data_IF_930238830846
#
_entry.id   IF_930238830846
#
_cell.length_a   1.000
_cell.length_b   1.000
_cell.length_c   1.000
_cell.angle_alpha   90.00
_cell.angle_beta   90.00
_cell.angle_gamma   90.00
#
_symmetry.space_group_name_H-M   'P 1'
#
loop_
_entity.id
_entity.type
_entity.pdbx_description
1 polymer ?
#
# COMPACT_ATOMS: atom_id res chain seq x y z
N UNK A 1 -27.80 5.02 -1.65
CA UNK A 1 -26.46 5.55 -1.17
C UNK A 1 -25.63 4.57 -1.07
N UNK A 2 -25.14 3.44 -0.85
CA UNK A 2 -24.27 2.27 -0.45
C UNK A 2 -23.23 3.49 0.89
N UNK A 3 -23.39 3.54 2.17
CA UNK A 3 -22.68 4.46 2.97
C UNK A 3 -21.40 4.15 2.45
N UNK A 4 -20.60 5.99 2.19
CA UNK A 4 -19.25 5.74 1.84
C UNK A 4 -18.44 5.32 3.61
N UNK A 5 -18.44 4.10 3.45
CA UNK A 5 -17.65 3.42 5.05
C UNK A 5 -16.49 4.83 4.85
N UNK A 6 -16.45 5.51 6.12
CA UNK A 6 -15.70 6.37 6.60
C UNK A 6 -14.60 5.60 7.77
N UNK A 7 -13.31 5.64 6.37
CA UNK A 7 -12.10 5.02 7.63
C UNK A 7 -11.15 5.27 7.38
N UNK A 8 -10.26 5.18 8.37
CA UNK A 8 -9.52 5.54 9.36
C UNK A 8 -7.79 4.81 9.00
N UNK A 9 -6.42 5.61 9.50
CA UNK A 9 -5.56 4.93 9.27
C UNK A 9 -5.21 3.40 10.19
N UNK A 10 -6.10 3.05 10.59
CA UNK A 10 -6.06 2.25 11.97
C UNK A 10 -6.63 0.61 10.82
N UNK A 11 -7.48 1.00 10.08
CA UNK A 11 -8.34 0.12 9.11
C UNK A 11 -7.20 -0.32 7.98
N UNK A 12 -6.04 0.29 7.57
CA UNK A 12 -4.87 -0.18 7.08
C UNK A 12 -3.79 -0.77 7.51
N UNK A 13 -3.97 -2.59 7.47
CA UNK A 13 -2.73 -3.19 7.99
C UNK A 13 -1.85 -3.70 7.18
N UNK A 14 -1.91 -3.31 6.04
CA UNK A 14 -0.71 -4.04 4.80
C UNK A 14 -0.12 -2.52 4.25
N UNK A 15 0.71 -2.32 4.02
CA UNK A 15 1.50 -1.46 3.11
C UNK A 15 1.95 -2.21 1.69
N UNK A 16 2.16 -1.21 0.84
CA UNK A 16 2.43 -2.04 -0.76
C UNK A 16 3.42 -0.60 -0.41
N UNK A 17 4.56 -0.75 -0.40
CA UNK A 17 5.72 0.18 -0.87
C UNK A 17 5.82 0.22 -2.38
N UNK A 18 5.78 1.79 -3.20
CA UNK A 18 6.06 1.41 -4.49
C UNK A 18 7.54 2.40 -4.87
N UNK A 19 8.49 2.02 -5.30
CA UNK A 19 9.81 3.18 -5.65
C UNK A 19 9.37 3.83 -6.76
N UNK A 20 8.63 3.67 -8.06
CA UNK A 20 8.39 4.03 -9.05
C UNK A 20 6.82 4.17 -9.58
N UNK A 21 6.60 5.12 -10.32
CA UNK A 21 5.09 5.10 -10.63
C UNK A 21 4.91 3.51 -11.96
N UNK A 22 5.37 3.05 -12.31
CA UNK A 22 4.99 1.57 -12.84
C UNK A 22 5.01 0.72 -12.18
N UNK A 23 5.29 0.67 -10.37
CA UNK A 23 4.85 -0.26 -9.80
C UNK A 23 3.76 0.27 -8.83
N UNK A 24 3.72 1.54 -8.53
CA UNK A 24 2.49 2.20 -8.17
C UNK A 24 1.18 1.46 -9.07
N UNK A 25 1.36 1.25 -9.96
CA UNK A 25 0.34 0.94 -11.36
C UNK A 25 0.15 -0.43 -10.72
N UNK A 26 0.94 -1.04 -10.96
CA UNK A 26 1.06 -2.11 -10.83
C UNK A 26 -0.20 -2.69 -9.06
N UNK A 27 0.54 -1.94 -8.29
CA UNK A 27 0.03 -2.38 -6.99
C UNK A 27 -1.58 -1.35 -6.68
N UNK A 28 -2.13 -0.58 -7.78
CA UNK A 28 -3.33 0.17 -7.90
C UNK A 28 -3.84 -0.66 -8.27
N UNK A 29 -3.67 -1.65 -9.41
CA UNK A 29 -4.25 -2.85 -10.35
C UNK A 29 -4.65 -4.02 -9.54
N UNK A 30 -4.14 -3.83 -8.05
CA UNK A 30 -4.65 -5.10 -7.28
C UNK A 30 -5.70 -5.02 -6.41
N UNK A 31 -5.89 -3.87 -6.12
CA UNK A 31 -6.63 -3.38 -5.27
C UNK A 31 -8.66 -3.84 -6.09
N UNK A 32 -9.38 -3.87 -4.91
CA UNK A 32 -10.77 -4.36 -5.62
C UNK A 32 -11.72 -3.23 -5.41
N UNK A 33 -12.30 -2.86 -6.59
CA UNK A 33 -13.22 -2.22 -6.86
C UNK A 33 -12.23 -0.13 -6.85
N UNK A 34 -12.70 0.41 -6.56
CA UNK A 34 -12.36 1.89 -6.61
C UNK A 34 -11.82 2.01 -5.06
N UNK A 35 -10.60 3.06 -5.29
CA UNK A 35 -9.99 3.54 -4.26
C UNK A 35 -10.65 3.83 -3.03
N UNK A 36 -10.01 4.15 -2.03
CA UNK A 36 -10.73 4.71 -0.75
C UNK A 36 -10.26 6.04 -1.01
N UNK A 37 -11.09 7.23 -0.43
CA UNK A 37 -11.10 8.65 -0.28
C UNK A 37 -9.90 8.74 0.52
N UNK A 38 -8.55 10.19 -0.13
CA UNK A 38 -7.72 10.38 0.80
C UNK A 38 -7.50 10.27 2.34
N UNK A 39 -6.99 10.20 2.87
CA UNK A 39 -7.02 10.83 4.21
C UNK A 39 -5.80 11.73 4.64
N UNK A 40 -6.24 12.54 5.29
CA UNK A 40 -5.51 13.76 5.97
C UNK A 40 -3.78 13.41 6.44
N UNK A 41 -2.83 13.65 6.00
CA UNK A 41 -1.60 13.52 6.23
C UNK A 41 -1.02 14.85 6.76
N UNK A 42 -0.19 14.22 8.06
CA UNK A 42 0.70 15.65 8.09
C UNK A 42 1.56 16.12 7.51
N UNK A 43 1.72 17.71 7.51
CA UNK A 43 2.43 18.19 6.20
C UNK A 43 3.79 18.01 6.31
N UNK A 44 4.78 17.13 7.33
CA UNK A 44 5.74 16.75 7.20
C UNK A 44 6.47 14.99 6.47
N UNK A 45 4.62 14.73 6.15
CA UNK A 45 4.72 13.51 5.29
C UNK A 45 4.62 13.57 3.86
N UNK A 46 5.52 13.65 2.84
CA UNK A 46 5.57 14.31 1.55
C UNK A 46 5.33 12.61 0.74
N UNK A 47 4.69 11.27 1.26
CA UNK A 47 4.16 10.27 0.41
C UNK A 47 2.66 10.71 0.13
N UNK A 48 3.27 9.92 -1.26
CA UNK A 48 1.74 9.64 -2.01
C UNK A 48 0.97 8.71 -1.88
N UNK A 49 -0.40 8.62 -1.41
CA UNK A 49 -1.01 7.19 -1.00
C UNK A 49 -2.05 7.16 -1.66
N UNK A 50 -2.17 5.93 -1.99
CA UNK A 50 -3.57 5.23 -2.30
C UNK A 50 -4.35 4.40 -1.61
N UNK A 51 -5.07 4.71 -1.22
CA UNK A 51 -6.05 3.72 -0.41
C UNK A 51 -6.79 2.83 -1.02
N UNK A 52 -6.81 1.29 -0.70
CA UNK A 52 -7.93 0.57 -0.97
C UNK A 52 -8.36 -0.31 -0.43
N UNK A 53 -9.22 -1.76 -0.75
CA UNK A 53 -8.96 -2.86 -0.12
C UNK A 53 -8.66 -4.02 -0.98
N UNK A 54 -8.19 -5.35 -0.46
CA UNK A 54 -8.05 -6.03 -1.10
C UNK A 54 -9.06 -7.69 -0.40
N UNK A 55 -9.81 -8.06 -1.30
CA UNK A 55 -10.62 -9.10 -0.55
C UNK A 55 -9.95 -10.27 -0.50
N UNK A 56 -9.18 -10.17 -0.06
CA UNK A 56 -8.90 -11.84 0.67
C UNK A 56 -9.65 -12.70 1.64
N UNK A 57 -9.98 -13.74 2.21
CA UNK A 57 -10.98 -14.39 2.77
C UNK A 57 -11.16 -14.00 4.19
N UNK A 58 -9.91 -13.08 4.32
CA UNK A 58 -10.06 -12.13 5.93
C UNK A 58 -9.86 -10.93 5.02
N UNK A 59 -10.83 -9.80 5.29
CA UNK A 59 -11.05 -8.47 4.51
C UNK A 59 -9.94 -7.62 5.21
N UNK A 60 -8.77 -7.11 4.46
CA UNK A 60 -7.46 -7.06 4.67
C UNK A 60 -7.69 -5.56 3.30
N UNK A 61 -7.47 -4.35 4.44
CA UNK A 61 -7.75 -2.98 3.88
C UNK A 61 -5.50 -2.82 3.89
N UNK A 62 -5.53 -2.33 2.25
CA UNK A 62 -3.83 -1.79 1.71
C UNK A 62 -3.62 -0.89 1.62
N UNK A 63 -2.89 -0.01 2.12
CA UNK A 63 -2.48 1.21 1.60
C UNK A 63 -1.44 1.26 0.51
N UNK A 64 -1.48 2.02 -0.87
CA UNK A 64 -0.15 1.84 -1.35
C UNK A 64 0.70 3.21 -1.01
N UNK A 65 1.83 3.29 -1.09
CA UNK A 65 2.69 4.24 -0.85
C UNK A 65 4.07 4.30 -1.43
N UNK A 66 4.96 5.51 -0.99
CA UNK A 66 5.69 5.62 -2.22
C UNK A 66 6.91 5.64 -1.21
N UNK A 67 7.28 5.72 0.06
CA UNK A 67 7.89 5.32 0.74
C UNK A 67 7.45 5.20 2.81
N UNK A 68 8.51 4.31 3.80
CA UNK A 68 7.49 4.64 4.84
C UNK A 68 7.45 5.97 5.85
N UNK A 69 6.56 6.12 6.84
CA UNK A 69 6.16 6.86 7.59
C UNK A 69 5.36 6.53 8.72
N UNK A 70 5.34 7.04 9.67
CA UNK A 70 4.30 6.83 11.15
C UNK A 70 3.27 7.18 10.85
N UNK A 71 2.67 7.66 9.56
CA UNK A 71 1.35 7.94 9.46
C UNK A 71 0.00 6.48 9.57
N UNK A 72 0.51 5.64 9.38
CA UNK A 72 -0.58 4.42 9.53
C UNK A 72 0.09 3.30 10.79
N UNK A 73 0.05 3.65 11.78
CA UNK A 73 0.35 2.87 12.93
C UNK A 73 -0.37 1.38 13.44
N UNK A 74 -1.42 1.21 12.32
CA UNK A 74 -1.82 -0.47 11.97
C UNK A 74 -1.31 -0.93 10.95
N UNK A 75 -0.44 -0.89 10.28
CA UNK A 75 0.14 -1.20 9.00
C UNK A 75 1.31 -2.53 9.83
N UNK A 76 1.34 -3.63 9.75
CA UNK A 76 2.45 -4.55 10.44
C UNK A 76 3.03 -5.50 9.18
N UNK A 77 2.86 -5.30 8.25
CA UNK A 77 3.44 -6.21 6.68
C UNK A 77 3.46 -5.12 5.98
N UNK A 78 4.40 -4.95 5.49
CA UNK A 78 4.58 -3.86 4.05
C UNK A 78 5.21 -4.86 3.05
N UNK A 79 4.70 -4.47 1.91
CA UNK A 79 5.34 -5.33 0.97
C UNK A 79 6.00 -4.35 -0.35
N UNK A 80 6.84 -4.83 -0.80
CA UNK A 80 7.87 -3.99 -1.55
C UNK A 80 7.63 -4.81 -2.95
N UNK A 81 7.15 -4.34 -4.03
CA UNK A 81 7.25 -4.45 -5.65
C UNK A 81 8.61 -3.73 -6.44
N UNK A 82 9.51 -4.44 -6.43
CA UNK A 82 10.75 -4.32 -7.38
C UNK A 82 10.26 -4.62 -8.59
N UNK A 83 10.21 -3.93 -9.73
CA UNK A 83 10.51 -4.63 -10.99
C UNK A 83 12.27 -4.69 -11.51
N UNK A 84 12.57 -5.65 -11.09
CA UNK A 84 14.05 -6.17 -11.23
C UNK A 84 14.03 -6.03 -13.33
N UNK A 85 14.72 -5.47 -13.83
CA UNK A 85 14.92 -5.12 -14.95
C UNK A 85 16.06 -6.26 -16.11
N UNK A 86 15.82 -7.33 -15.54
CA UNK A 86 16.08 -8.67 -16.30
C UNK A 86 15.64 -8.82 -17.45
N UNK A 87 16.59 -8.98 -18.63
CA UNK A 87 16.36 -9.26 -19.87
C UNK A 87 15.70 -9.91 -20.76
N UNK A 88 14.46 -10.19 -20.22
CA UNK A 88 12.80 -11.19 -20.26
C UNK A 88 11.52 -10.25 -20.30
N UNK A 89 10.84 -10.22 -21.52
CA UNK A 89 9.88 -9.28 -22.10
C UNK A 89 8.39 -9.62 -21.24
N UNK A 90 8.39 -10.31 -20.35
CA UNK A 90 7.40 -10.88 -18.98
C UNK A 90 7.64 -10.52 -17.78
N UNK A 91 8.11 -9.10 -17.08
CA UNK A 91 8.38 -8.06 -16.19
C UNK A 91 7.96 -9.06 -14.79
N UNK A 92 8.97 -9.73 -14.40
CA UNK A 92 8.67 -10.79 -13.20
C UNK A 92 8.38 -9.92 -11.83
N UNK A 93 7.23 -9.52 -11.44
CA UNK A 93 6.57 -9.27 -10.57
C UNK A 93 7.03 -9.80 -9.06
N UNK A 94 8.39 -9.23 -8.28
CA UNK A 94 8.40 -10.10 -7.13
C UNK A 94 7.81 -9.64 -6.15
N UNK A 95 7.76 -10.04 -4.95
CA UNK A 95 7.32 -9.46 -3.59
C UNK A 95 8.07 -10.13 -2.80
N UNK A 96 8.68 -8.70 -1.68
CA UNK A 96 9.41 -8.83 -0.90
C UNK A 96 8.32 -8.65 0.30
N UNK A 97 8.28 -9.50 1.25
CA UNK A 97 7.16 -9.75 2.44
C UNK A 97 8.41 -9.17 3.52
N UNK A 98 8.14 -7.86 4.04
CA UNK A 98 8.87 -7.41 4.96
C UNK A 98 8.01 -7.27 6.78
N UNK A 99 8.26 -7.91 7.82
CA UNK A 99 7.28 -7.48 9.15
C UNK A 99 8.13 -6.26 9.41
N UNK A 100 6.96 -5.11 9.54
CA UNK A 100 7.26 -4.04 10.78
C UNK A 100 7.34 -4.21 11.53
N UNK A 101 8.75 -3.64 12.30
CA UNK A 101 9.01 -3.55 13.87
C UNK A 101 8.02 -2.28 14.51
N UNK A 102 7.39 -2.66 15.47
CA UNK A 102 7.30 -1.22 16.45
C UNK A 102 7.89 -0.24 16.54
N UNK A 103 7.61 1.07 15.69
CA UNK A 103 8.47 2.14 15.44
C UNK A 103 8.92 2.18 13.96
N UNK A 104 8.68 1.88 13.10
CA UNK A 104 8.71 2.09 11.40
C UNK A 104 10.37 1.27 10.88
N UNK A 105 10.85 0.64 11.50
CA UNK A 105 12.00 -0.05 10.99
C UNK A 105 11.04 -1.60 10.30
N UNK A 106 12.09 -2.26 9.42
CA UNK A 106 11.72 -3.40 9.11
C UNK A 106 13.03 -4.43 9.28
#
# INVERSE_FOLDING_TARGET
MPDQLVYTRNDYSIDWACAFDKEQTAAIAVLDGDGHSPLPKPTTDANAYTLGSRKTENSSFVAVTALMVPTFPAIKISLMVDIAGGVDPKCVVQWDFGKSVKGGGF
#
